data_IF_754339049991
#
_entry.id   IF_754339049991
#
_cell.length_a   1.000
_cell.length_b   1.000
_cell.length_c   1.000
_cell.angle_alpha   90.00
_cell.angle_beta   90.00
_cell.angle_gamma   90.00
#
_symmetry.space_group_name_H-M   'P 1'
#
loop_
_entity.id
_entity.type
_entity.pdbx_description
1 polymer ?
#
# COMPACT_ATOMS: atom_id res chain seq x y z
N UNK A 1 3.43 33.47 6.73
CA UNK A 1 4.05 32.37 6.89
C UNK A 1 4.48 31.71 5.55
N UNK A 2 5.98 31.16 5.35
CA UNK A 2 6.73 30.75 4.23
C UNK A 2 5.95 29.48 3.53
N UNK A 3 6.31 29.54 2.13
CA UNK A 3 5.47 28.58 1.44
C UNK A 3 6.14 26.99 1.93
N UNK A 4 6.76 26.75 2.48
CA UNK A 4 7.43 25.59 3.07
C UNK A 4 6.25 25.33 4.59
N UNK A 5 5.81 25.89 4.62
CA UNK A 5 4.34 26.07 5.56
C UNK A 5 3.31 24.96 5.41
N UNK A 6 3.13 25.77 3.76
CA UNK A 6 2.10 25.22 3.28
C UNK A 6 1.88 23.37 2.63
N UNK A 7 2.94 22.66 3.25
CA UNK A 7 2.84 21.73 2.51
C UNK A 7 2.26 20.55 4.08
N UNK A 8 1.25 19.99 3.90
CA UNK A 8 0.84 18.79 4.93
C UNK A 8 1.17 17.30 4.45
N UNK A 9 0.81 16.64 4.85
CA UNK A 9 0.49 15.47 4.85
C UNK A 9 -0.33 14.19 5.84
N UNK A 10 -1.86 14.29 5.42
CA UNK A 10 -2.33 13.74 5.99
C UNK A 10 -2.13 12.21 6.07
N UNK A 11 -2.31 11.44 6.56
CA UNK A 11 -2.12 9.62 7.14
C UNK A 11 -2.53 8.87 8.07
N UNK A 12 -2.73 7.66 7.56
CA UNK A 12 -3.54 6.95 8.58
C UNK A 12 -2.69 5.28 8.18
N UNK A 13 -2.29 4.88 8.97
CA UNK A 13 -1.12 3.77 8.41
C UNK A 13 -1.63 2.93 9.80
N UNK A 14 -1.03 1.30 9.57
CA UNK A 14 -1.03 0.34 9.97
C UNK A 14 -0.61 0.14 11.55
N UNK A 15 0.04 1.35 12.42
CA UNK A 15 0.46 1.91 13.55
C UNK A 15 -0.18 2.38 14.34
N UNK A 16 -1.72 2.99 13.86
CA UNK A 16 -2.89 3.30 14.25
C UNK A 16 -3.92 2.90 14.23
N UNK A 17 -4.34 1.92 13.12
CA UNK A 17 -5.76 1.25 12.93
C UNK A 17 -4.72 -0.52 12.34
N UNK A 18 -6.33 -1.19 12.57
CA UNK A 18 -6.37 -2.39 11.84
C UNK A 18 -6.33 -2.23 10.55
N UNK A 19 -5.30 -3.37 9.93
CA UNK A 19 -5.13 -2.90 8.46
C UNK A 19 -6.82 -3.15 7.62
N UNK A 20 -7.97 -3.73 8.20
CA UNK A 20 -9.17 -3.24 7.46
C UNK A 20 -10.12 -2.14 7.94
N UNK A 21 -9.53 -1.70 8.98
CA UNK A 21 -9.99 -0.46 8.85
C UNK A 21 -9.65 1.19 8.00
N UNK A 22 -8.49 0.95 8.03
CA UNK A 22 -7.36 1.60 7.02
C UNK A 22 -8.43 2.19 5.72
N UNK A 23 -9.07 1.23 5.44
CA UNK A 23 -10.31 1.24 4.06
C UNK A 23 -10.93 1.91 4.02
N UNK A 24 -11.62 2.56 5.40
CA UNK A 24 -12.35 3.45 6.18
C UNK A 24 -12.34 5.06 5.51
N UNK A 25 -11.19 5.12 5.32
CA UNK A 25 -10.01 6.57 5.03
C UNK A 25 -9.91 7.01 3.63
N UNK A 26 -10.18 5.66 2.96
CA UNK A 26 -9.72 6.01 1.34
C UNK A 26 -10.84 6.76 0.54
N UNK A 27 -10.14 7.54 -0.43
CA UNK A 27 -11.44 8.34 -1.31
C UNK A 27 -12.23 7.34 -1.91
N UNK A 28 -13.75 7.56 -0.84
CA UNK A 28 -15.13 7.13 -1.71
C UNK A 28 -15.65 7.41 -2.99
N UNK A 29 -15.95 6.37 -3.97
CA UNK A 29 -16.41 6.66 -5.08
C UNK A 29 -17.71 6.45 -5.18
N UNK A 30 -18.62 7.65 -5.95
CA UNK A 30 -20.03 7.01 -5.90
C UNK A 30 -20.05 6.76 -7.07
N UNK A 31 -21.03 5.43 -7.15
CA UNK A 31 -21.20 4.95 -8.21
C UNK A 31 -19.83 4.31 -9.56
N UNK A 32 -20.24 4.76 -11.11
CA UNK A 32 -19.02 5.09 -11.41
C UNK A 32 -18.17 6.19 -11.56
N UNK A 33 -18.23 7.36 -10.95
CA UNK A 33 -16.75 8.03 -10.34
C UNK A 33 -15.71 7.52 -10.86
N UNK A 34 -15.10 8.19 -11.04
CA UNK A 34 -13.83 8.18 -11.21
C UNK A 34 -12.85 8.75 -10.25
N UNK A 35 -11.85 8.16 -9.56
CA UNK A 35 -11.04 8.79 -8.41
C UNK A 35 -10.24 10.37 -8.48
N UNK A 36 -9.79 10.42 -10.35
CA UNK A 36 -9.84 11.89 -10.08
C UNK A 36 -10.46 13.04 -9.93
N UNK A 37 -11.92 12.62 -10.81
CA UNK A 37 -12.97 13.62 -9.71
C UNK A 37 -13.40 14.01 -8.52
N UNK A 38 -12.83 12.47 -7.96
CA UNK A 38 -13.36 12.28 -6.33
C UNK A 38 -12.16 13.39 -5.78
N UNK A 39 -11.03 13.37 -6.53
CA UNK A 39 -9.81 14.58 -5.80
C UNK A 39 -10.22 15.71 -6.32
N UNK A 40 -10.63 15.79 -7.29
CA UNK A 40 -10.81 17.67 -7.76
C UNK A 40 -12.39 18.15 -6.93
N UNK A 41 -12.94 17.39 -6.50
CA UNK A 41 -14.34 17.87 -5.24
C UNK A 41 -13.69 18.02 -4.34
N UNK A 42 -12.48 17.09 -3.69
CA UNK A 42 -11.88 17.26 -2.62
C UNK A 42 -11.60 18.51 -2.26
N UNK A 43 -10.54 18.57 -3.64
CA UNK A 43 -9.44 20.15 -3.19
C UNK A 43 -10.63 21.23 -3.77
N UNK A 44 -11.39 21.47 -4.37
CA UNK A 44 -12.00 22.65 -4.57
C UNK A 44 -13.17 23.08 -3.27
N UNK A 45 -13.07 22.13 -2.54
CA UNK A 45 -14.34 22.03 -0.75
C UNK A 45 -12.80 22.45 0.32
N UNK A 46 -12.26 21.81 -0.22
CA UNK A 46 -11.10 22.16 1.42
C UNK A 46 -9.95 22.82 0.81
N UNK A 47 -10.43 23.60 -0.18
CA UNK A 47 -9.27 24.70 -0.50
C UNK A 47 -7.76 24.47 -0.70
N UNK A 48 -7.74 23.37 -1.49
CA UNK A 48 -6.23 22.31 -1.38
C UNK A 48 -5.53 22.67 -2.97
N UNK A 49 -4.32 23.23 -3.43
CA UNK A 49 -3.77 23.77 -4.54
C UNK A 49 -3.68 22.57 -5.22
N UNK A 50 -2.93 21.55 -4.63
CA UNK A 50 -2.07 20.31 -4.90
C UNK A 50 -2.26 19.34 -4.16
N UNK A 51 -2.62 18.07 -4.60
CA UNK A 51 -2.64 16.64 -4.12
C UNK A 51 -2.11 15.57 -4.55
N UNK A 52 -1.70 14.99 -4.03
CA UNK A 52 -0.70 13.63 -4.62
C UNK A 52 -1.67 12.57 -3.34
N UNK A 53 -2.62 11.94 -3.82
CA UNK A 53 -3.01 10.77 -3.09
C UNK A 53 -2.70 8.89 -3.31
N UNK A 54 -2.06 8.67 -2.24
CA UNK A 54 -1.07 7.31 -1.98
C UNK A 54 -2.09 6.25 -1.34
N UNK A 55 -2.53 5.47 -1.77
CA UNK A 55 -3.44 4.38 -1.42
C UNK A 55 -2.28 2.82 -1.21
N UNK A 56 -2.08 2.13 -0.17
CA UNK A 56 -1.18 1.19 -0.08
C UNK A 56 -2.17 0.13 0.76
N UNK A 57 -2.01 -1.14 0.61
CA UNK A 57 -2.50 -1.81 2.22
C UNK A 57 -1.84 -1.87 3.51
N UNK A 58 -1.16 -0.61 4.01
CA UNK A 58 -0.75 -0.04 4.94
C UNK A 58 -0.54 1.13 4.96
N UNK A 59 -0.97 1.73 4.50
CA UNK A 59 -1.61 3.12 4.66
C UNK A 59 -2.21 3.79 3.22
N UNK A 60 -2.98 5.06 4.11
CA UNK A 60 -3.24 6.19 2.81
C UNK A 60 -2.56 7.23 3.42
N UNK A 61 -2.41 8.15 2.51
CA UNK A 61 -1.63 9.30 2.52
C UNK A 61 -2.11 10.15 1.75
N UNK A 62 -2.54 11.71 2.38
CA UNK A 62 -2.74 12.94 1.20
C UNK A 62 -1.70 13.74 1.57
N UNK A 63 -0.55 13.85 0.59
CA UNK A 63 0.04 15.26 0.75
C UNK A 63 -0.35 16.43 -0.21
N UNK A 64 -0.48 17.11 0.55
CA UNK A 64 -1.25 18.38 0.48
C UNK A 64 -0.61 19.74 -0.37
N UNK A 65 -1.20 20.51 -0.85
CA UNK A 65 -0.39 21.73 -0.44
C UNK A 65 -1.76 22.51 -0.39
N UNK A 66 -1.50 23.26 0.69
CA UNK A 66 -2.29 24.36 1.42
C UNK A 66 -2.17 25.14 1.88
N UNK A 67 -3.01 26.34 2.12
CA UNK A 67 -2.43 27.73 3.22
C UNK A 67 -3.92 27.46 4.33
N UNK A 68 -4.37 26.49 4.05
CA UNK A 68 -5.76 26.02 5.17
C UNK A 68 -4.70 25.68 6.23
N UNK A 69 -5.41 25.64 7.63
CA UNK A 69 -4.97 25.13 8.75
C UNK A 69 -5.68 23.33 9.07
N UNK A 70 -5.03 22.75 9.08
CA UNK A 70 -5.36 21.32 9.00
C UNK A 70 -5.27 21.11 10.04
N UNK A 71 -6.36 21.23 11.17
CA UNK A 71 -6.77 20.84 12.47
C UNK A 71 -7.60 19.88 12.80
N UNK A 72 -8.11 18.86 13.71
CA UNK A 72 -8.89 18.59 14.13
C UNK A 72 -10.60 18.55 13.27
N UNK A 73 -10.86 19.80 13.48
CA UNK A 73 -11.81 20.44 12.66
C UNK A 73 -11.92 19.84 10.83
N UNK A 74 -10.84 20.44 10.89
CA UNK A 74 -10.52 20.44 8.91
C UNK A 74 -10.57 18.90 8.83
N UNK A 75 -9.98 17.95 9.46
CA UNK A 75 -9.82 16.26 9.46
C UNK A 75 -11.68 15.66 9.89
N UNK A 76 -12.03 16.10 10.60
CA UNK A 76 -13.44 15.73 10.68
C UNK A 76 -14.35 15.98 9.48
N UNK A 77 -14.19 17.37 8.96
CA UNK A 77 -15.37 17.58 7.58
C UNK A 77 -14.27 16.66 6.06
N UNK A 78 -12.80 16.76 6.12
CA UNK A 78 -12.41 16.19 5.23
C UNK A 78 -12.77 14.44 5.30
N UNK A 79 -13.02 13.79 6.27
CA UNK A 79 -13.00 12.42 6.56
C UNK A 79 -14.48 12.10 6.30
N UNK A 80 -15.18 13.20 6.75
CA UNK A 80 -16.72 13.02 6.47
C UNK A 80 -17.50 13.04 5.06
N UNK A 81 -16.26 14.22 4.31
CA UNK A 81 -16.99 14.38 2.91
C UNK A 81 -16.23 13.04 2.34
N UNK A 82 -15.02 12.30 2.75
CA UNK A 82 -14.16 11.13 1.61
C UNK A 82 -15.37 9.86 1.64
N UNK A 83 -15.69 9.68 3.55
CA UNK A 83 -16.80 8.33 3.41
C UNK A 83 -17.54 9.43 4.52
N UNK A 84 -18.91 9.78 3.63
CA UNK A 84 -20.33 9.60 4.73
C UNK A 84 -20.86 8.84 5.46
N UNK A 85 -20.23 7.70 5.59
CA UNK A 85 -20.85 6.42 6.11
C UNK A 85 -19.61 5.80 7.62
N UNK A 86 -18.58 7.17 7.15
CA UNK A 86 -17.66 6.98 8.17
C UNK A 86 -18.36 6.94 10.17
N UNK A 87 -17.76 6.25 10.64
CA UNK A 87 -18.79 6.07 12.33
C UNK A 87 -17.97 7.47 12.85
N UNK A 88 -19.35 8.26 13.60
CA UNK A 88 -19.14 9.47 14.30
C UNK A 88 -18.21 9.71 15.26
N UNK A 89 -18.36 8.11 16.06
CA UNK A 89 -17.72 7.89 16.82
C UNK A 89 -16.04 7.95 16.51
N UNK A 90 -15.74 7.88 15.17
CA UNK A 90 -14.40 7.50 14.65
C UNK A 90 -14.21 8.66 14.38
N UNK A 91 -14.84 9.78 13.88
CA UNK A 91 -14.84 11.20 13.48
C UNK A 91 -14.62 12.16 14.55
N UNK A 92 -15.00 11.93 15.95
CA UNK A 92 -15.02 12.45 16.82
C UNK A 92 -13.81 12.16 17.75
N UNK A 93 -13.00 10.58 17.42
CA UNK A 93 -11.99 10.65 17.93
C UNK A 93 -10.76 10.40 16.85
N UNK A 94 -10.97 11.51 16.01
CA UNK A 94 -10.27 11.60 14.51
C UNK A 94 -8.60 11.69 15.03
N UNK A 95 -8.27 12.23 15.78
CA UNK A 95 -7.13 12.37 16.37
C UNK A 95 -5.89 10.88 16.77
N UNK A 96 -6.90 10.48 17.37
CA UNK A 96 -5.97 9.08 18.07
C UNK A 96 -5.77 8.01 16.45
N UNK A 97 -6.10 8.22 15.47
CA UNK A 97 -6.49 7.45 13.67
C UNK A 97 -5.48 8.24 12.79
N UNK A 98 -5.89 9.75 12.75
CA UNK A 98 -4.86 10.08 11.60
C UNK A 98 -3.73 11.15 12.13
N UNK A 99 -2.51 11.10 11.57
CA UNK A 99 -1.23 11.91 11.51
C UNK A 99 -1.23 12.75 10.90
N UNK A 100 -0.55 13.80 11.36
CA UNK A 100 -0.63 15.01 10.25
C UNK A 100 1.09 15.77 10.57
N UNK A 101 0.83 15.64 9.53
CA UNK A 101 2.32 17.00 9.54
C UNK A 101 2.31 18.02 8.63
N UNK A 102 2.94 19.07 9.07
CA UNK A 102 3.10 20.51 8.45
C UNK A 102 4.64 21.09 8.20
N UNK A 103 4.92 21.84 7.45
CA UNK A 103 6.11 22.86 7.04
C UNK A 103 7.27 21.32 6.93
N UNK A 104 8.14 21.34 7.13
CA UNK A 104 9.18 21.02 7.26
C UNK A 104 8.85 19.35 7.88
N UNK A 105 8.38 19.02 8.50
CA UNK A 105 7.75 17.97 9.04
C UNK A 105 7.29 17.27 8.15
N UNK A 106 6.36 17.83 7.26
CA UNK A 106 5.28 17.10 5.98
C UNK A 106 6.43 16.56 4.71
N UNK A 107 7.17 17.27 4.98
CA UNK A 107 8.74 17.36 3.61
C UNK A 107 9.05 15.69 4.20
N UNK A 108 10.13 15.90 5.31
CA UNK A 108 11.30 14.92 5.97
C UNK A 108 10.19 13.68 5.75
N UNK A 109 8.54 13.56 6.61
CA UNK A 109 7.99 12.40 6.66
C UNK A 109 8.02 12.18 4.93
N UNK A 110 7.83 12.76 4.01
CA UNK A 110 7.54 12.32 2.20
C UNK A 110 9.05 11.74 2.12
N UNK A 111 10.16 12.09 2.96
CA UNK A 111 11.37 11.81 2.67
C UNK A 111 11.28 10.26 3.24
N UNK A 112 11.06 10.33 3.89
CA UNK A 112 10.87 9.08 5.06
C UNK A 112 10.22 8.02 4.33
N UNK A 113 8.88 8.10 3.62
CA UNK A 113 7.69 7.69 3.18
C UNK A 113 9.03 6.74 1.63
N UNK A 114 9.77 7.93 0.90
CA UNK A 114 9.75 7.37 -0.26
C UNK A 114 11.03 6.42 -0.40
N UNK A 115 11.72 7.14 0.63
CA UNK A 115 13.21 6.48 1.55
C UNK A 115 12.85 4.46 2.18
N UNK A 116 11.56 4.52 2.12
CA UNK A 116 10.79 3.12 2.75
C UNK A 116 11.17 3.14 4.39
N UNK A 117 11.80 4.53 5.02
CA UNK A 117 12.29 4.03 6.66
C UNK A 117 11.03 4.37 7.51
N UNK A 118 9.55 4.56 7.00
CA UNK A 118 8.61 4.31 7.62
C UNK A 118 7.33 3.68 6.52
N UNK A 119 7.75 2.00 6.47
CA UNK A 119 7.22 1.17 6.48
C UNK A 119 6.79 0.16 7.28
N UNK A 120 6.06 -0.57 6.96
CA UNK A 120 6.07 -1.96 7.89
C UNK A 120 7.00 -3.20 7.34
N UNK A 121 7.75 -3.07 6.61
CA UNK A 121 8.66 -3.64 5.80
C UNK A 121 9.78 -2.16 5.29
N UNK A 122 10.97 -2.27 5.74
CA UNK A 122 12.28 -1.05 5.97
C UNK A 122 12.85 -1.47 4.51
N UNK A 123 12.57 -0.32 4.44
CA UNK A 123 13.87 -1.01 2.73
C UNK A 123 12.89 -1.49 1.51
N UNK A 124 11.46 -1.72 1.56
CA UNK A 124 10.86 -2.22 0.38
C UNK A 124 11.07 -1.31 -0.55
N UNK A 125 10.94 -1.42 -1.83
CA UNK A 125 11.21 -0.41 -3.04
C UNK A 125 9.84 -0.14 -3.42
N UNK A 126 9.04 -0.91 -2.79
CA UNK A 126 7.38 -1.01 -3.38
C UNK A 126 6.82 0.42 -3.06
N UNK A 127 6.95 1.01 -1.93
CA UNK A 127 6.30 2.24 -1.78
C UNK A 127 6.72 3.19 -2.10
N UNK A 128 8.50 2.77 -2.69
CA UNK A 128 9.24 4.43 -3.37
C UNK A 128 8.22 4.10 -4.65
N UNK A 129 7.99 2.67 -5.59
CA UNK A 129 7.20 2.73 -6.63
C UNK A 129 5.85 3.01 -6.85
N UNK A 130 5.61 2.96 -5.81
CA UNK A 130 3.50 3.63 -5.58
C UNK A 130 3.75 4.85 -5.56
N UNK A 131 4.65 5.29 -4.49
CA UNK A 131 4.91 6.64 -4.51
C UNK A 131 4.52 7.28 -5.75
N UNK A 132 5.63 7.32 -6.46
CA UNK A 132 6.10 7.65 -7.86
C UNK A 132 4.92 7.56 -8.94
N UNK A 133 4.08 6.47 -8.61
CA UNK A 133 2.46 6.28 -9.32
C UNK A 133 1.50 6.94 -9.34
N UNK A 134 1.62 7.38 -7.75
CA UNK A 134 0.69 8.27 -7.48
C UNK A 134 0.83 9.30 -8.01
N UNK A 135 2.16 10.04 -8.03
CA UNK A 135 2.39 11.53 -7.86
C UNK A 135 1.87 11.20 -9.57
N UNK A 136 3.08 10.25 -10.35
CA UNK A 136 2.84 10.29 -11.53
C UNK A 136 1.11 10.56 -12.45
N UNK A 137 0.13 10.10 -11.56
CA UNK A 137 -1.25 10.17 -11.74
C UNK A 137 -1.54 11.19 -11.27
N UNK A 138 -1.02 12.00 -10.05
CA UNK A 138 -1.75 13.47 -10.04
C UNK A 138 -1.37 14.42 -11.21
N UNK A 139 -0.12 14.26 -11.86
CA UNK A 139 0.30 15.11 -12.29
C UNK A 139 -0.32 15.29 -13.85
N UNK A 140 -0.38 14.01 -14.33
CA UNK A 140 -1.38 13.55 -15.52
C UNK A 140 -2.99 14.15 -15.43
N UNK A 141 -3.42 13.62 -14.41
CA UNK A 141 -4.97 14.57 -13.86
C UNK A 141 -4.97 16.39 -13.23
N UNK A 142 -3.41 16.74 -13.18
CA UNK A 142 -3.61 18.08 -13.12
C UNK A 142 -4.04 18.08 -11.28
N UNK A 143 -3.52 17.31 -10.55
CA UNK A 143 -3.82 17.57 -9.69
C UNK A 143 -2.52 18.02 -8.15
N UNK A 144 -1.36 17.62 -9.18
CA UNK A 144 -0.33 17.98 -8.94
C UNK A 144 0.46 19.27 -9.83
N UNK A 145 1.42 20.29 -9.56
CA UNK A 145 1.65 21.19 -10.40
C UNK A 145 3.23 21.35 -9.71
N UNK A 146 3.46 22.77 -9.57
CA UNK A 146 5.46 23.71 -9.47
C UNK A 146 5.55 22.41 -7.95
N UNK A 147 4.51 22.72 -6.71
CA UNK A 147 4.65 22.65 -5.48
C UNK A 147 5.33 21.20 -5.11
N UNK A 148 4.37 20.28 -5.64
CA UNK A 148 4.06 18.78 -5.60
C UNK A 148 5.63 18.41 -6.05
N UNK A 149 5.84 18.98 -7.49
CA UNK A 149 6.77 18.40 -8.23
C UNK A 149 7.98 18.87 -7.77
N UNK A 150 8.28 19.75 -7.01
CA UNK A 150 9.40 20.06 -6.58
C UNK A 150 9.70 19.12 -5.23
N UNK A 151 8.61 19.07 -4.64
CA UNK A 151 9.07 17.42 -3.47
C UNK A 151 8.67 16.43 -3.91
N UNK A 152 8.96 15.98 -4.75
CA UNK A 152 8.67 14.97 -5.36
C UNK A 152 10.19 14.73 -5.95
N UNK A 153 10.73 15.58 -6.87
CA UNK A 153 12.31 15.30 -7.28
C UNK A 153 13.03 15.45 -5.94
N UNK A 154 12.53 15.67 -4.81
CA UNK A 154 13.69 16.28 -3.66
C UNK A 154 13.42 14.89 -3.12
N UNK A 155 12.51 14.36 -3.08
CA UNK A 155 12.00 13.01 -2.28
C UNK A 155 12.65 11.92 -3.41
N UNK A 156 12.53 11.48 -4.44
CA UNK A 156 13.38 10.61 -5.10
C UNK A 156 14.99 10.82 -5.16
N UNK A 157 15.26 12.07 -4.98
CA UNK A 157 17.02 12.22 -5.14
C UNK A 157 17.28 11.59 -3.79
N UNK A 158 16.67 12.46 -2.68
CA UNK A 158 16.89 11.60 -1.00
C UNK A 158 16.88 9.99 -0.76
N UNK A 159 15.63 9.54 -1.71
CA UNK A 159 15.49 8.08 -1.55
C UNK A 159 16.64 7.59 -1.96
N UNK A 160 17.10 7.66 -3.54
CA UNK A 160 17.80 7.03 -4.22
C UNK A 160 19.64 6.90 -3.47
N UNK A 161 19.74 8.51 -2.70
CA UNK A 161 21.09 8.71 -1.61
C UNK A 161 21.04 7.38 -0.54
N UNK A 162 19.73 7.71 -0.23
CA UNK A 162 19.27 7.01 1.54
C UNK A 162 19.63 5.13 0.72
N UNK A 163 18.97 4.71 -0.25
CA UNK A 163 19.17 3.60 -1.09
C UNK A 163 20.94 3.09 -1.58
N UNK A 164 21.39 3.82 -2.10
CA UNK A 164 22.71 3.88 -2.13
C UNK A 164 23.58 4.08 -1.39
N UNK A 165 23.67 4.76 -0.35
CA UNK A 165 24.68 5.79 0.85
C UNK A 165 24.72 4.31 2.30
N UNK A 166 23.19 3.23 2.40
CA UNK A 166 22.66 2.70 3.57
C UNK A 166 22.82 1.46 2.98
N UNK A 167 23.03 0.11 4.06
CA UNK A 167 22.52 -1.19 4.04
C UNK A 167 21.32 -1.13 4.27
N UNK A 168 19.77 -0.20 4.02
CA UNK A 168 18.28 -0.30 3.97
C UNK A 168 17.87 -1.14 2.70
N UNK A 169 18.50 -0.74 1.90
CA UNK A 169 18.34 -1.76 0.41
C UNK A 169 18.90 -2.88 0.02
N UNK A 170 20.16 -3.53 1.10
CA UNK A 170 20.95 -4.85 1.09
C UNK A 170 20.04 -5.73 1.47
N UNK A 171 18.76 -5.95 2.82
CA UNK A 171 18.17 -6.80 3.13
C UNK A 171 17.01 -6.36 3.32
N UNK A 172 16.07 -5.71 2.57
CA UNK A 172 14.58 -5.31 2.52
C UNK A 172 13.79 -6.76 2.70
N UNK A 173 13.56 -7.29 4.03
CA UNK A 173 12.99 -8.33 4.18
C UNK A 173 11.52 -8.05 3.87
N UNK A 174 11.01 -8.30 2.39
CA UNK A 174 9.58 -8.66 1.99
C UNK A 174 8.94 -8.95 2.73
N UNK A 175 7.57 -8.92 2.43
CA UNK A 175 6.81 -9.67 3.52
C UNK A 175 6.30 -11.12 3.09
N UNK A 176 6.50 -11.52 2.31
CA UNK A 176 6.79 -12.85 1.68
C UNK A 176 7.72 -13.55 2.41
N UNK A 177 9.31 -12.58 2.48
CA UNK A 177 10.51 -12.97 3.20
C UNK A 177 10.22 -13.30 4.91
N UNK A 178 9.41 -12.63 5.07
CA UNK A 178 8.36 -12.40 6.50
C UNK A 178 7.86 -13.60 6.92
N UNK A 179 6.82 -13.58 6.25
CA UNK A 179 5.73 -14.74 5.78
C UNK A 179 6.75 -16.19 5.89
N UNK A 180 7.98 -16.16 4.83
CA UNK A 180 8.45 -17.23 4.53
C UNK A 180 9.05 -17.49 5.96
N UNK A 181 9.50 -16.62 6.85
CA UNK A 181 10.41 -17.19 7.71
C UNK A 181 9.57 -17.51 9.03
N UNK A 182 8.18 -16.90 9.65
CA UNK A 182 6.93 -17.54 9.99
C UNK A 182 7.14 -18.85 9.81
N UNK A 183 6.98 -19.32 8.12
CA UNK A 183 6.41 -20.49 7.78
C UNK A 183 7.59 -21.47 8.41
N UNK A 184 9.28 -21.23 8.13
CA UNK A 184 10.37 -21.86 8.43
C UNK A 184 10.59 -22.37 10.29
N UNK A 185 9.53 -21.01 10.85
CA UNK A 185 9.91 -21.18 12.74
C UNK A 185 8.55 -22.56 12.61
N UNK A 186 8.12 -22.61 11.83
CA UNK A 186 6.62 -23.75 12.55
C UNK A 186 7.46 -25.30 12.06
N UNK A 187 8.53 -25.23 11.45
CA UNK A 187 9.43 -26.26 11.08
C UNK A 187 8.42 -27.26 10.68
N UNK A 188 7.59 -27.30 9.25
CA UNK A 188 7.03 -28.19 8.97
C UNK A 188 7.79 -28.93 7.73
N UNK A 189 7.43 -30.20 8.14
CA UNK A 189 8.19 -31.04 6.84
C UNK A 189 8.04 -31.28 5.49
N UNK A 190 8.46 -31.09 4.98
CA UNK A 190 9.40 -30.55 2.95
C UNK A 190 8.34 -31.35 2.44
N UNK A 191 7.31 -32.28 2.96
CA UNK A 191 6.42 -33.08 2.33
C UNK A 191 4.47 -32.69 2.78
N UNK A 192 4.75 -31.12 3.23
CA UNK A 192 3.54 -30.34 3.67
C UNK A 192 2.98 -29.95 2.46
N UNK A 193 1.55 -30.06 2.13
CA UNK A 193 0.54 -29.63 1.38
C UNK A 193 0.36 -27.95 1.46
N UNK A 194 1.52 -27.26 0.58
CA UNK A 194 0.70 -25.77 0.01
C UNK A 194 -0.15 -25.57 -0.84
N UNK A 195 -1.02 -24.38 -0.57
CA UNK A 195 -1.90 -23.89 -1.26
C UNK A 195 -1.09 -21.94 -1.64
N UNK A 196 -0.89 -22.23 -3.29
CA UNK A 196 -1.11 -20.70 -3.67
C UNK A 196 -2.81 -20.37 -4.32
N UNK A 197 -3.16 -19.21 -3.44
CA UNK A 197 -4.43 -18.73 -3.97
C UNK A 197 -4.25 -17.20 -4.82
N UNK A 198 -4.23 -17.23 -6.27
CA UNK A 198 -3.50 -16.20 -7.19
C UNK A 198 -2.41 -16.47 -7.64
N UNK A 199 -2.00 -15.58 -8.50
CA UNK A 199 -0.91 -15.93 -9.73
C UNK A 199 0.14 -14.72 -9.76
N UNK A 200 0.00 -13.78 -8.86
CA UNK A 200 0.13 -12.70 -8.75
C UNK A 200 1.85 -12.01 -8.54
N UNK A 201 2.84 -11.28 -8.75
CA UNK A 201 3.98 -11.23 -8.01
C UNK A 201 4.33 -11.43 -6.81
N UNK A 202 3.66 -11.11 -5.84
CA UNK A 202 3.76 -11.41 -4.56
C UNK A 202 3.80 -13.04 -4.55
N UNK A 203 2.89 -13.65 -5.04
CA UNK A 203 2.79 -15.43 -5.13
C UNK A 203 4.24 -16.06 -6.13
N UNK A 204 4.77 -15.35 -7.19
CA UNK A 204 5.84 -15.68 -7.99
C UNK A 204 7.01 -15.82 -7.03
N UNK A 205 6.97 -14.96 -6.24
CA UNK A 205 8.33 -14.69 -5.22
C UNK A 205 7.97 -15.67 -4.41
N UNK A 206 6.92 -15.65 -3.50
CA UNK A 206 6.56 -17.40 -2.44
C UNK A 206 6.89 -18.08 -2.82
N UNK A 207 7.07 -18.58 -4.55
CA UNK A 207 7.21 -19.55 -5.16
C UNK A 207 8.74 -19.86 -5.30
N UNK A 208 9.33 -19.00 -5.35
CA UNK A 208 11.00 -19.12 -5.38
C UNK A 208 11.46 -19.46 -3.78
N UNK A 209 11.06 -18.99 -3.17
CA UNK A 209 11.25 -19.21 -1.67
C UNK A 209 10.65 -20.78 -1.59
N UNK A 210 9.68 -20.82 -1.92
CA UNK A 210 9.13 -22.17 -1.67
C UNK A 210 10.39 -23.71 -1.89
N UNK A 211 10.32 -23.37 -3.53
CA UNK A 211 11.12 -23.98 -4.53
C UNK A 211 12.63 -24.39 -3.46
N UNK A 212 13.35 -22.98 -2.82
CA UNK A 212 14.34 -22.94 -2.28
C UNK A 212 14.75 -23.97 -1.32
N UNK A 213 13.66 -23.96 -0.40
CA UNK A 213 13.42 -24.92 0.75
C UNK A 213 12.74 -26.17 0.14
N UNK A 214 12.41 -26.64 -0.44
CA UNK A 214 12.18 -28.10 -0.90
C UNK A 214 10.62 -28.19 -0.71
N UNK A 215 10.08 -27.38 -1.13
CA UNK A 215 8.08 -27.63 -0.46
C UNK A 215 8.17 -28.04 -2.21
N UNK A 216 7.40 -29.53 -2.15
CA UNK A 216 7.40 -29.89 -3.42
C UNK A 216 5.81 -30.08 -3.58
N UNK A 217 5.13 -30.17 -3.00
CA UNK A 217 3.55 -29.93 -2.15
C UNK A 217 2.90 -29.01 -2.62
N UNK A 218 2.54 -28.32 -3.96
CA UNK A 218 2.06 -26.93 -4.32
C UNK A 218 0.40 -27.51 -5.13
N UNK A 219 -0.06 -26.97 -4.41
CA UNK A 219 -1.09 -26.76 -5.64
C UNK A 219 -1.11 -25.27 -5.96
N UNK A 220 -1.63 -24.97 -7.35
CA UNK A 220 -1.88 -23.20 -7.55
C UNK A 220 -3.37 -23.00 -7.79
N UNK A 221 -4.28 -21.85 -7.24
CA UNK A 221 -5.19 -21.52 -7.63
C UNK A 221 -5.61 -20.59 -7.73
N UNK A 222 -6.34 -20.33 -9.59
CA UNK A 222 -6.25 -19.33 -10.07
C UNK A 222 -7.38 -18.24 -10.98
N UNK A 223 -8.05 -17.36 -10.79
CA UNK A 223 -9.13 -17.15 -11.85
C UNK A 223 -8.66 -17.11 -13.23
N UNK A 224 -7.38 -17.04 -13.25
CA UNK A 224 -7.39 -17.17 -14.98
C UNK A 224 -5.89 -18.66 -15.01
N UNK A 225 -6.37 -19.62 -15.81
CA UNK A 225 -5.25 -20.49 -15.41
C UNK A 225 -3.93 -20.53 -16.61
N UNK A 226 -4.09 -19.51 -17.45
CA UNK A 226 -3.26 -18.82 -18.68
C UNK A 226 -2.48 -18.22 -17.74
N UNK A 227 -2.79 -17.47 -16.77
CA UNK A 227 -1.92 -16.71 -15.86
C UNK A 227 -1.40 -17.50 -14.85
N UNK A 228 -1.70 -18.35 -14.20
CA UNK A 228 -0.69 -19.43 -13.64
C UNK A 228 0.35 -19.99 -14.03
N UNK A 229 0.28 -20.38 -15.19
CA UNK A 229 1.19 -21.40 -16.09
C UNK A 229 2.62 -21.48 -15.57
N UNK A 230 3.13 -19.93 -15.68
CA UNK A 230 4.39 -19.87 -15.77
C UNK A 230 4.95 -20.24 -14.18
N UNK A 231 3.74 -19.58 -13.23
CA UNK A 231 4.25 -20.27 -11.94
C UNK A 231 4.39 -21.71 -11.75
N UNK A 232 3.25 -22.18 -12.39
CA UNK A 232 2.90 -23.69 -12.10
C UNK A 232 4.16 -24.75 -12.96
N UNK A 233 4.36 -23.78 -13.96
CA UNK A 233 5.51 -24.71 -14.91
C UNK A 233 7.15 -24.44 -13.77
N UNK A 234 6.85 -23.25 -13.06
CA UNK A 234 8.46 -23.04 -11.78
C UNK A 234 8.29 -23.94 -11.03
N UNK A 235 6.90 -24.08 -10.05
CA UNK A 235 7.21 -25.04 -9.06
C UNK A 235 7.05 -26.45 -9.66
N UNK A 236 6.85 -26.65 -10.85
CA UNK A 236 6.10 -28.49 -11.23
C UNK A 236 5.14 -28.69 -10.51
N UNK A 237 4.47 -27.31 -10.55
CA UNK A 237 2.90 -27.66 -9.54
C UNK A 237 1.22 -27.74 -10.19
N UNK A 238 0.30 -28.46 -9.99
CA UNK A 238 -1.02 -28.60 -10.67
C UNK A 238 -1.62 -27.06 -10.30
N UNK A 239 -2.19 -26.53 -11.72
CA UNK A 239 -2.90 -25.48 -11.26
C UNK A 239 -4.50 -25.82 -11.82
N UNK A 240 -5.59 -24.79 -10.89
CA UNK A 240 -6.85 -25.25 -11.16
C UNK A 240 -7.60 -23.64 -10.88
N UNK A 241 -8.71 -24.02 -11.70
CA UNK A 241 -9.54 -22.86 -11.56
C UNK A 241 -10.52 -22.51 -10.56
N UNK A 242 -10.23 -20.79 -10.08
CA UNK A 242 -10.46 -20.83 -8.36
C UNK A 242 -11.63 -21.20 -7.80
N UNK A 243 -12.98 -21.44 -8.99
CA UNK A 243 -13.99 -21.88 -8.45
C UNK A 243 -14.09 -23.66 -8.11
N UNK A 244 -12.88 -24.16 -8.18
CA UNK A 244 -12.62 -25.76 -7.79
C UNK A 244 -12.69 -25.58 -6.71
N UNK A 245 -12.36 -24.62 -5.67
CA UNK A 245 -12.17 -24.27 -4.84
C UNK A 245 -12.88 -24.68 -3.50
N UNK A 246 -13.45 -24.67 -4.15
CA UNK A 246 -15.14 -25.23 -2.94
C UNK A 246 -15.21 -26.35 -2.91
N UNK A 247 -14.80 -27.31 -4.36
CA UNK A 247 -15.23 -28.95 -4.18
C UNK A 247 -13.79 -29.01 -3.65
N UNK A 248 -12.76 -28.73 -3.41
CA UNK A 248 -11.52 -29.25 -2.13
C UNK A 248 -12.05 -30.02 -1.14
N UNK A 249 -11.81 -31.47 -1.33
CA UNK A 249 -11.70 -32.06 -0.20
C UNK A 249 -10.27 -32.64 0.58
N UNK A 250 -9.57 -31.89 -0.05
CA UNK A 250 -8.08 -31.67 0.21
C UNK A 250 -7.69 -31.39 1.39
N UNK A 251 -7.10 -31.48 2.89
CA UNK A 251 -6.53 -30.47 3.53
C UNK A 251 -4.98 -29.89 3.17
N UNK A 252 -4.59 -28.54 3.27
CA UNK A 252 -3.65 -27.94 3.03
C UNK A 252 -3.02 -27.94 4.62
N UNK A 253 -1.86 -27.50 4.75
CA UNK A 253 -1.14 -27.32 5.82
C UNK A 253 -0.81 -25.92 6.14
N UNK A 254 -1.02 -25.38 4.85
CA UNK A 254 -0.46 -23.71 4.82
C UNK A 254 -0.79 -23.50 3.39
N UNK A 255 -1.53 -22.15 3.19
CA UNK A 255 -2.40 -21.34 2.77
C UNK A 255 -1.73 -19.94 2.42
N UNK A 256 -1.46 -19.51 0.99
CA UNK A 256 -0.84 -18.43 0.84
C UNK A 256 -2.38 -17.95 -0.13
N UNK A 257 -3.10 -16.60 0.12
CA UNK A 257 -3.87 -16.01 -0.14
C UNK A 257 -3.22 -14.36 -0.79
N UNK A 258 -3.03 -14.18 -2.24
CA UNK A 258 -2.48 -13.08 -2.52
C UNK A 258 -3.25 -13.17 -3.99
N UNK A 259 -4.65 -12.07 -3.68
CA UNK A 259 -5.33 -11.95 -4.72
C UNK A 259 -5.85 -10.49 -4.49
N UNK A 260 -6.27 -9.92 -5.98
CA UNK A 260 -6.78 -8.54 -5.96
C UNK A 260 -8.07 -8.65 -5.85
N UNK A 261 -8.41 -9.35 -5.06
CA UNK A 261 -10.24 -10.03 -5.01
C UNK A 261 -10.68 -8.91 -3.69
N UNK A 262 -11.44 -8.41 -3.85
CA UNK A 262 -12.14 -7.35 -2.27
C UNK A 262 -12.79 -8.22 -1.75
#
# INVERSE_FOLDING_TARGET
>A
MGLISHYKVITVTHHNLQLNEIANFYVQRSGNEELSSAIDKLKLLFNVEECIYLETCNRVSYIIYTEELVDNAFLKRFFHFINPELDNEILDSIAKYVTCYSGESAINHVFELASSMDSLIVGEREIFRQFRSAYDFAKEEGHAKDYLRLLEKAAVKTAKEVYHSTAIGEKALSIVSLAIQALKERKLPDSSRILLVGSGETNSLVAKFLKKYNYAHTAIYNRSLDNAKELSSFLNAKAYHISELSQVNADFDVIFICTAAN
#
